data_IF_640080172408
#
_entry.id   IF_640080172408
#
_cell.length_a   1.000
_cell.length_b   1.000
_cell.length_c   1.000
_cell.angle_alpha   90.00
_cell.angle_beta   90.00
_cell.angle_gamma   90.00
#
_symmetry.space_group_name_H-M   'P 1'
#
loop_
_entity.id
_entity.type
_entity.pdbx_description
1 polymer ?
#
# COMPACT_ATOMS: atom_id res chain seq x y z
N UNK A 1 -14.46 7.79 0.25
CA UNK A 1 -13.33 9.16 0.03
C UNK A 1 -12.46 9.04 -1.50
N UNK A 2 -12.49 10.58 -1.63
CA UNK A 2 -11.77 10.43 -3.06
C UNK A 2 -10.61 11.40 -3.65
N UNK A 3 -9.57 11.12 -3.55
CA UNK A 3 -8.09 11.92 -3.68
C UNK A 3 -7.89 11.90 -4.89
N UNK A 4 -7.86 13.48 -5.51
CA UNK A 4 -7.00 13.60 -7.08
C UNK A 4 -6.10 14.43 -6.72
N UNK A 5 -5.07 13.41 -7.85
CA UNK A 5 -3.80 13.97 -7.87
C UNK A 5 -3.47 14.55 -9.30
N UNK A 6 -3.13 15.67 -9.80
CA UNK A 6 -3.71 16.02 -10.85
C UNK A 6 -1.83 15.61 -11.84
N UNK A 7 -0.84 15.86 -11.04
CA UNK A 7 0.19 15.23 -11.67
C UNK A 7 1.30 14.85 -10.22
N UNK A 8 2.73 14.23 -10.54
CA UNK A 8 3.54 13.92 -9.96
C UNK A 8 4.02 15.28 -8.41
N UNK A 9 3.60 16.58 -8.97
CA UNK A 9 4.16 17.25 -7.78
C UNK A 9 2.98 17.41 -6.75
N UNK A 10 2.22 16.86 -6.69
CA UNK A 10 0.89 16.84 -5.95
C UNK A 10 0.37 15.97 -5.36
N UNK A 11 1.61 14.85 -5.42
CA UNK A 11 1.53 13.59 -4.95
C UNK A 11 1.90 13.53 -3.28
N UNK A 12 2.37 14.31 -2.65
CA UNK A 12 2.69 14.26 -1.58
C UNK A 12 1.75 15.22 -0.77
N UNK A 13 0.95 16.16 -1.45
CA UNK A 13 -0.29 16.13 -0.62
C UNK A 13 -1.45 15.02 -0.69
N UNK A 14 -1.07 14.56 -1.83
CA UNK A 14 -2.50 13.26 -1.70
C UNK A 14 -2.19 12.67 -0.59
N UNK A 15 -0.39 11.98 -0.38
CA UNK A 15 -0.60 11.17 0.45
C UNK A 15 -0.59 11.58 1.99
N UNK A 16 -0.07 13.09 2.07
CA UNK A 16 -0.51 13.45 3.59
C UNK A 16 -2.37 13.53 4.05
N UNK A 17 -2.83 14.07 2.83
CA UNK A 17 -4.74 13.20 2.93
C UNK A 17 -4.86 11.95 3.44
N UNK A 18 -4.22 11.04 2.67
CA UNK A 18 -4.52 9.55 3.21
C UNK A 18 -4.02 9.33 4.35
N UNK A 19 -2.63 10.11 4.51
CA UNK A 19 -2.26 9.54 6.24
C UNK A 19 -3.58 10.10 7.39
N UNK A 20 -3.91 11.19 7.03
CA UNK A 20 -4.86 11.84 7.77
C UNK A 20 -6.03 11.14 8.28
N UNK A 21 -6.88 10.15 7.17
CA UNK A 21 -7.85 9.22 6.98
C UNK A 21 -7.70 8.21 7.26
N UNK A 22 -6.24 7.30 7.74
CA UNK A 22 -5.73 6.08 8.12
C UNK A 22 -6.55 5.44 8.68
N UNK A 23 -7.12 6.69 10.02
CA UNK A 23 -8.06 6.17 11.45
C UNK A 23 -7.61 4.55 11.92
N UNK A 24 -8.31 3.66 11.98
CA UNK A 24 -8.19 2.57 12.33
C UNK A 24 -7.99 1.32 12.18
N UNK A 25 -8.03 1.93 10.50
CA UNK A 25 -7.35 0.85 9.35
C UNK A 25 -5.82 0.65 9.16
N UNK A 26 -5.69 -0.80 9.51
CA UNK A 26 -4.40 -1.49 9.44
C UNK A 26 -3.77 -2.31 8.47
N UNK A 27 -4.95 -2.41 7.40
CA UNK A 27 -4.39 -3.46 6.13
C UNK A 27 -5.28 -2.23 5.09
N UNK A 28 -4.28 -2.19 3.98
CA UNK A 28 -4.60 -1.30 3.08
C UNK A 28 -4.71 -1.94 1.49
N UNK A 29 -5.24 -2.79 0.96
CA UNK A 29 -5.27 -3.09 -0.33
C UNK A 29 -5.32 -2.83 -1.83
N UNK A 30 -4.42 -2.67 -2.55
CA UNK A 30 -4.21 -1.23 -3.19
C UNK A 30 -4.73 -1.69 -4.41
N UNK A 31 -5.57 -1.44 -5.42
CA UNK A 31 -5.85 -2.45 -7.13
C UNK A 31 -5.90 -0.71 -7.46
N UNK A 32 -4.96 -1.10 -8.88
CA UNK A 32 -4.93 -0.66 -10.10
C UNK A 32 -4.27 -1.17 -11.25
N UNK A 33 -4.63 -0.94 -12.58
CA UNK A 33 -3.89 -1.32 -13.82
C UNK A 33 -2.33 -1.30 -13.31
N UNK A 34 -1.16 -2.22 -13.99
CA UNK A 34 0.14 -1.67 -14.16
C UNK A 34 0.18 -0.22 -14.80
N UNK A 35 1.38 0.56 -14.01
CA UNK A 35 1.39 1.64 -14.25
C UNK A 35 0.44 2.99 -13.64
N UNK A 36 -0.43 2.10 -13.19
CA UNK A 36 -1.29 3.42 -12.38
C UNK A 36 -0.61 3.97 -10.92
N UNK A 37 0.00 3.87 -10.42
CA UNK A 37 0.99 4.37 -9.64
C UNK A 37 0.52 4.13 -8.41
N UNK A 38 0.64 2.71 -8.23
CA UNK A 38 0.61 2.10 -6.87
C UNK A 38 1.95 2.43 -6.02
N UNK A 39 2.62 2.05 -6.63
CA UNK A 39 4.53 1.79 -5.78
C UNK A 39 4.82 3.21 -5.60
N UNK A 40 4.57 4.02 -6.32
CA UNK A 40 4.69 5.74 -6.37
C UNK A 40 3.78 6.44 -5.19
N UNK A 41 2.40 5.40 -5.29
CA UNK A 41 1.70 6.56 -3.97
C UNK A 41 2.46 6.18 -2.86
N UNK A 42 2.25 4.77 -2.33
CA UNK A 42 2.41 4.20 -1.29
C UNK A 42 4.33 4.62 -0.53
N UNK A 43 4.58 4.82 -1.96
CA UNK A 43 6.08 5.31 -1.63
C UNK A 43 6.09 6.98 -0.81
N UNK A 44 5.39 7.27 -1.30
CA UNK A 44 5.12 8.94 -0.94
C UNK A 44 4.15 8.93 0.71
N UNK A 45 3.10 7.97 0.49
CA UNK A 45 2.70 7.48 2.10
C UNK A 45 3.86 6.84 3.06
N UNK A 46 4.65 6.59 2.82
CA UNK A 46 5.73 5.96 3.84
C UNK A 46 6.43 7.63 4.22
N UNK A 47 6.70 8.36 2.85
CA UNK A 47 7.57 9.23 3.56
C UNK A 47 6.83 10.30 4.32
N UNK A 48 5.48 10.46 3.95
CA UNK A 48 5.09 11.26 5.21
C UNK A 48 4.42 10.55 6.01
N UNK A 49 4.50 9.17 6.26
CA UNK A 49 4.40 8.51 7.69
C UNK A 49 6.08 8.85 9.04
N UNK A 50 6.93 9.38 7.79
CA UNK A 50 8.13 9.98 8.60
C UNK A 50 9.24 8.69 8.15
N UNK A 51 8.96 7.57 7.48
CA UNK A 51 10.03 6.83 6.77
C UNK A 51 11.20 6.93 6.32
N UNK A 52 12.64 7.17 7.01
CA UNK A 52 13.75 7.86 6.30
C UNK A 52 14.57 6.41 5.72
N UNK A 53 14.06 4.98 5.58
CA UNK A 53 14.78 4.54 4.69
C UNK A 53 14.40 4.58 3.47
N UNK A 54 15.05 3.68 2.24
CA UNK A 54 14.87 4.04 0.83
C UNK A 54 13.82 3.34 0.93
N UNK A 55 12.83 3.82 0.33
CA UNK A 55 11.32 2.95 -0.18
C UNK A 55 11.42 2.52 -1.48
N UNK A 56 11.29 1.15 -2.04
CA UNK A 56 11.14 0.29 -2.99
C UNK A 56 10.27 -0.46 -2.99
N UNK A 57 10.16 -0.92 -4.06
CA UNK A 57 8.92 -2.29 -4.20
C UNK A 57 9.87 -3.70 -3.11
N UNK A 58 9.38 -4.40 -3.30
CA UNK A 58 9.59 -5.65 -3.12
C UNK A 58 10.49 -6.43 -4.74
N UNK A 59 11.57 -6.80 -4.32
CA UNK A 59 11.97 -6.73 -5.57
C UNK A 59 12.09 -9.12 -5.37
N UNK A 60 12.89 -9.03 -4.81
CA UNK A 60 13.30 -10.45 -4.26
C UNK A 60 12.86 -11.15 -3.29
N UNK A 61 12.27 -9.98 -1.95
CA UNK A 61 11.14 -10.23 -1.22
C UNK A 61 9.97 -10.25 -1.90
N UNK A 62 9.09 -11.04 -1.04
CA UNK A 62 7.14 -10.55 -1.18
C UNK A 62 6.97 -9.24 -0.19
N UNK A 63 7.84 -9.11 1.08
CA UNK A 63 7.70 -7.99 1.63
C UNK A 63 8.57 -7.05 1.70
N UNK A 64 8.89 -5.67 2.21
CA UNK A 64 9.79 -5.13 2.95
C UNK A 64 8.99 -4.81 4.15
N UNK A 65 9.87 -4.65 4.98
CA UNK A 65 9.77 -3.75 6.33
C UNK A 65 10.06 -2.56 6.71
N UNK A 66 9.13 -1.41 7.45
CA UNK A 66 10.23 -0.42 7.74
C UNK A 66 9.47 0.33 8.82
N UNK A 67 9.84 1.34 9.06
CA UNK A 67 9.31 1.95 10.88
C UNK A 67 8.61 3.48 10.50
N UNK A 68 7.57 3.85 10.81
CA UNK A 68 7.36 5.38 10.68
C UNK A 68 8.05 6.26 11.99
N UNK A 69 8.84 6.91 11.84
CA UNK A 69 9.56 7.91 12.92
C UNK A 69 8.61 8.58 13.67
N UNK A 70 7.50 9.02 12.83
CA UNK A 70 5.98 9.61 13.41
C UNK A 70 5.59 8.89 14.52
N UNK A 71 4.93 7.89 13.68
CA UNK A 71 3.97 7.22 14.35
C UNK A 71 4.80 6.13 15.67
N UNK A 72 5.80 5.64 15.40
CA UNK A 72 6.18 4.47 15.84
C UNK A 72 6.43 3.07 14.88
N UNK A 73 5.11 2.85 14.41
CA UNK A 73 4.36 2.16 13.40
C UNK A 73 4.83 1.44 12.82
N UNK A 74 4.97 -0.32 12.72
CA UNK A 74 5.94 -0.93 11.98
C UNK A 74 4.92 -0.91 10.35
N UNK A 75 5.61 -0.57 9.51
CA UNK A 75 5.26 -0.70 8.33
C UNK A 75 5.16 -2.00 7.30
N UNK A 76 4.74 -3.07 6.56
CA UNK A 76 4.80 -3.89 5.83
C UNK A 76 4.31 -3.63 4.45
N UNK A 77 4.89 -3.33 3.34
CA UNK A 77 5.16 -2.69 2.32
C UNK A 77 4.74 -4.50 1.38
N UNK A 78 3.66 -5.34 1.26
CA UNK A 78 4.03 -6.25 -0.35
C UNK A 78 3.62 -5.87 -1.59
N UNK A 79 4.41 -6.83 -2.11
CA UNK A 79 3.80 -6.66 -3.53
C UNK A 79 3.71 -8.23 -4.03
N UNK A 80 2.58 -9.04 -4.53
CA UNK A 80 2.09 -9.97 -4.70
C UNK A 80 1.93 -10.38 -6.40
N UNK A 81 2.65 -9.54 -6.76
CA UNK A 81 2.70 -9.51 -8.43
C UNK A 81 3.05 -10.77 -9.07
N UNK A 82 4.36 -11.71 -8.35
CA UNK A 82 5.58 -12.02 -8.84
C UNK A 82 4.60 -13.72 -8.50
N UNK A 83 3.61 -13.61 -7.58
CA UNK A 83 3.61 -15.01 -6.95
C UNK A 83 2.88 -16.04 -7.97
N UNK A 84 3.07 -17.15 -7.88
CA UNK A 84 2.31 -17.97 -8.82
C UNK A 84 1.57 -19.16 -7.84
N UNK A 85 1.89 -19.34 -6.85
CA UNK A 85 0.76 -20.51 -6.21
C UNK A 85 0.86 -19.51 -4.74
N UNK A 86 -0.29 -19.81 -5.10
CA UNK A 86 -1.03 -19.60 -2.90
C UNK A 86 -0.17 -19.59 -1.73
N UNK A 87 0.14 -21.16 -2.04
CA UNK A 87 1.50 -21.80 -1.17
C UNK A 87 2.49 -20.95 -0.61
N UNK A 88 2.84 -19.77 -1.54
CA UNK A 88 4.05 -19.27 -1.02
C UNK A 88 3.91 -17.78 -0.53
N UNK A 89 2.34 -17.23 -0.07
CA UNK A 89 1.95 -16.84 1.44
C UNK A 89 1.41 -17.32 2.32
N UNK A 90 1.01 -18.87 2.31
CA UNK A 90 1.16 -19.39 3.29
C UNK A 90 2.63 -19.69 3.97
N UNK A 91 3.86 -20.01 3.55
CA UNK A 91 5.15 -19.94 3.62
C UNK A 91 5.63 -18.92 4.15
N UNK A 92 5.20 -18.26 4.08
CA UNK A 92 5.82 -16.90 4.52
C UNK A 92 5.55 -16.17 5.63
N UNK A 93 4.12 -17.19 6.03
CA UNK A 93 3.43 -16.52 7.78
C UNK A 93 2.69 -15.31 7.37
N UNK A 94 1.95 -15.13 6.35
CA UNK A 94 0.59 -13.73 6.02
C UNK A 94 0.48 -13.42 7.12
N UNK A 95 -0.10 -14.40 8.27
CA UNK A 95 -1.39 -13.99 9.39
C UNK A 95 -0.39 -12.60 10.09
N UNK A 96 0.77 -13.56 10.63
CA UNK A 96 2.08 -12.30 11.46
C UNK A 96 1.74 -11.14 11.36
N UNK A 97 2.00 -10.77 9.56
CA UNK A 97 1.80 -9.90 8.98
C UNK A 97 0.12 -8.94 9.31
N UNK A 98 -0.56 -9.38 8.64
CA UNK A 98 -1.94 -9.17 8.62
C UNK A 98 -2.87 -8.84 9.67
N UNK A 99 -2.32 -9.65 10.64
CA UNK A 99 -2.72 -9.33 12.29
C UNK A 99 -1.94 -8.46 13.18
N UNK A 100 -0.85 -7.97 12.97
CA UNK A 100 0.54 -7.73 13.73
C UNK A 100 -0.40 -6.27 14.89
N UNK A 101 -0.89 -5.65 14.08
CA UNK A 101 -1.12 -3.94 14.78
C UNK A 101 -0.58 -3.10 14.15
N UNK A 102 0.59 -3.58 12.87
CA UNK A 102 1.22 -2.76 11.73
C UNK A 102 0.42 -2.36 10.69
N UNK A 103 0.89 -1.49 10.00
CA UNK A 103 0.63 -0.83 8.80
C UNK A 103 1.12 -1.75 7.37
N UNK A 104 -0.27 -2.30 6.96
CA UNK A 104 -0.01 -3.23 5.33
C UNK A 104 -0.43 -2.60 4.59
N UNK A 105 0.66 -2.07 3.80
CA UNK A 105 0.08 -1.62 2.20
C UNK A 105 0.42 -2.57 0.98
N UNK A 106 -0.75 -3.62 0.58
CA UNK A 106 -0.59 -4.29 -0.35
C UNK A 106 -0.52 -4.60 -1.73
N UNK A 107 0.16 -4.77 -2.32
CA UNK A 107 -0.22 -4.05 -4.12
C UNK A 107 -0.07 -5.94 -4.60
N UNK A 108 -1.06 -5.48 -5.62
CA UNK A 108 -2.00 -7.13 -6.41
C UNK A 108 -2.00 -7.83 -5.36
N UNK A 109 -3.53 -7.34 -4.61
CA UNK A 109 -4.02 -8.48 -3.96
C UNK A 109 -4.99 -9.01 -4.05
N UNK A 110 -5.06 -9.39 -5.49
CA UNK A 110 -5.84 -10.07 -6.33
C UNK A 110 -5.86 -11.81 -5.85
N UNK A 111 -4.77 -11.92 -5.70
CA UNK A 111 -4.86 -13.58 -5.20
C UNK A 111 -4.80 -13.83 -3.60
N UNK A 112 -4.51 -12.76 -3.13
CA UNK A 112 -5.02 -13.01 -1.77
C UNK A 112 -6.30 -12.57 -1.11
N UNK A 113 -7.04 -11.98 -2.14
CA UNK A 113 -8.55 -11.32 -1.23
C UNK A 113 -9.01 -12.57 -0.51
N UNK A 114 -9.31 -13.85 -0.75
CA UNK A 114 -9.86 -14.56 0.89
C UNK A 114 -9.02 -14.40 1.93
N UNK A 115 -7.82 -14.44 2.29
CA UNK A 115 -6.50 -13.95 2.94
C UNK A 115 -7.02 -12.91 3.82
N UNK A 116 -7.27 -11.61 3.26
CA UNK A 116 -7.59 -10.32 3.47
C UNK A 116 -8.17 -10.75 5.20
N UNK A 117 -7.88 -9.41 5.87
CA UNK A 117 -8.84 -9.51 7.03
C UNK A 117 -10.40 -8.82 6.68
N UNK A 118 -11.11 -8.87 7.05
CA UNK A 118 -12.51 -8.46 6.79
C UNK A 118 -12.53 -7.11 7.28
N UNK A 119 -11.71 -6.13 7.92
CA UNK A 119 -11.68 -4.28 8.00
C UNK A 119 -11.03 -4.04 7.11
N UNK A 120 -10.31 -4.71 6.02
CA UNK A 120 -8.91 -3.92 5.11
C UNK A 120 -9.74 -3.39 3.74
N UNK A 121 -9.08 -2.15 4.22
CA UNK A 121 -9.93 -1.49 3.53
C UNK A 121 -9.53 -1.60 1.60
N UNK A 122 -10.19 -1.52 0.79
CA UNK A 122 -9.92 -1.68 -0.73
C UNK A 122 -9.72 0.37 -1.18
N UNK A 123 -8.24 0.35 -1.58
CA UNK A 123 -7.50 1.59 -2.18
C UNK A 123 -8.04 1.51 -4.10
N UNK A 124 -8.17 1.89 -4.70
CA UNK A 124 -8.90 2.21 -6.10
C UNK A 124 -8.10 2.95 -6.75
N UNK A 125 -6.47 2.81 -7.37
CA UNK A 125 -5.84 4.13 -8.23
C UNK A 125 -6.32 3.96 -9.28
N UNK A 126 -6.97 4.84 -10.33
CA UNK A 126 -7.10 5.35 -11.87
C UNK A 126 -6.34 6.04 -12.54
N UNK A 127 -5.81 5.56 -13.34
CA UNK A 127 -5.50 6.93 -14.20
C UNK A 127 -6.25 7.72 -15.30
N UNK A 128 -6.67 8.56 -15.35
CA UNK A 128 -7.88 9.55 -15.90
C UNK A 128 -7.19 9.61 -17.39
N UNK A 129 -7.64 10.01 -18.16
CA UNK A 129 -7.68 10.42 -19.48
C UNK A 129 -6.08 11.85 -19.90
N UNK A 130 -6.48 12.58 -18.70
CA UNK A 130 -5.63 13.57 -19.10
C UNK A 130 -3.98 13.43 -17.77
N UNK A 131 -3.99 12.23 -17.88
CA UNK A 131 -2.93 11.79 -16.88
C UNK A 131 -2.82 12.12 -15.73
N UNK A 132 -4.28 12.58 -15.17
CA UNK A 132 -3.96 12.91 -13.53
C UNK A 132 -4.62 11.35 -12.88
N UNK A 133 -4.54 11.46 -11.75
CA UNK A 133 -5.07 10.28 -10.59
C UNK A 133 -6.00 10.40 -9.96
N UNK A 134 -6.97 9.10 -9.80
CA UNK A 134 -8.04 9.06 -8.83
C UNK A 134 -7.51 8.09 -7.69
N UNK A 135 -7.74 8.60 -6.85
CA UNK A 135 -7.78 7.30 -5.35
C UNK A 135 -9.04 7.65 -5.02
N UNK A 136 -9.43 6.33 -4.44
CA UNK A 136 -10.50 5.94 -3.93
C UNK A 136 -10.71 4.79 -2.97
N UNK A 137 -11.12 5.20 -1.73
CA UNK A 137 -11.02 4.41 -0.65
C UNK A 137 -12.95 4.23 -0.27
#
# INVERSE_FOLDING_TARGET
MEINIKNTDHINEAAQTFVEHIGNHRVFAFYGSMGAGKTTFIKAVCEALGVEDVITSPTFAIVNEYTSLTTGDTIFHFDFYRIKKLEEVYDMGYEEYFYSGGLCFIEWPELVEGLLPEDALKVNITTNDDGSRTIKM
#
